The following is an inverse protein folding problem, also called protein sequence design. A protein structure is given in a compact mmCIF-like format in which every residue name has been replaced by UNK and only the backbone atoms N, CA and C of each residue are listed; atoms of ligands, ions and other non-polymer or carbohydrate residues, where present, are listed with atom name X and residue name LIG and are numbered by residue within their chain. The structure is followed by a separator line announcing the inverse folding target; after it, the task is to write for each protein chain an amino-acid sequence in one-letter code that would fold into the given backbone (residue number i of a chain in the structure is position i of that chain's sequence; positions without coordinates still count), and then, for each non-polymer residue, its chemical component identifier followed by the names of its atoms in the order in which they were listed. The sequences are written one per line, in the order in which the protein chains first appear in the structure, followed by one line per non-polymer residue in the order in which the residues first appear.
data_IF_293933233275
#
_entry.id   IF_293933233275
#
_cell.length_a   1.000
_cell.length_b   1.000
_cell.length_c   1.000
_cell.angle_alpha   90.00
_cell.angle_beta   90.00
_cell.angle_gamma   90.00
#
_symmetry.space_group_name_H-M   'P 1'
#
loop_
_entity.id
_entity.type
_entity.pdbx_description
1 polymer ?
#
# COMPACT_ATOMS: atom_id res chain seq x y z
N UNK A 1 -37.23 -19.91 76.11
CA UNK A 1 -35.94 -19.28 75.17
C UNK A 1 -35.07 -20.14 75.51
N UNK A 2 -34.80 -20.39 74.55
CA UNK A 2 -33.67 -20.62 73.42
C UNK A 2 -33.87 -21.39 72.31
N UNK A 3 -33.74 -20.80 71.19
CA UNK A 3 -34.06 -21.80 69.97
C UNK A 3 -32.77 -21.93 69.41
N UNK A 4 -31.54 -22.09 69.59
CA UNK A 4 -30.03 -22.44 68.50
C UNK A 4 -30.50 -22.85 67.46
N UNK A 5 -30.59 -21.82 66.41
CA UNK A 5 -30.66 -22.45 65.01
C UNK A 5 -28.81 -22.83 64.66
N UNK A 6 -29.21 -23.90 64.44
CA UNK A 6 -27.46 -24.37 63.54
C UNK A 6 -27.69 -24.11 62.58
N UNK A 7 -27.16 -23.09 61.70
CA UNK A 7 -26.23 -23.01 60.51
C UNK A 7 -26.12 -24.07 59.58
N UNK A 8 -26.60 -24.55 58.42
CA UNK A 8 -25.68 -25.62 57.74
C UNK A 8 -25.28 -24.98 56.49
N UNK A 9 -24.22 -24.78 55.96
CA UNK A 9 -23.80 -24.42 55.29
C UNK A 9 -23.85 -24.62 54.31
N UNK A 10 -24.65 -23.85 52.88
CA UNK A 10 -24.56 -24.07 51.92
C UNK A 10 -23.52 -24.79 50.65
N UNK A 11 -23.90 -26.10 50.43
CA UNK A 11 -22.96 -26.13 49.35
C UNK A 11 -22.65 -25.03 48.09
N UNK A 12 -21.52 -24.38 47.53
CA UNK A 12 -21.24 -23.97 46.11
C UNK A 12 -22.17 -24.17 44.96
N UNK A 13 -23.28 -24.08 44.45
CA UNK A 13 -23.76 -24.39 43.40
C UNK A 13 -22.21 -24.22 42.61
N UNK A 14 -22.08 -25.20 41.74
CA UNK A 14 -20.82 -25.16 40.80
C UNK A 14 -22.09 -24.43 39.43
N UNK A 15 -21.65 -23.32 39.17
CA UNK A 15 -21.90 -22.63 38.11
C UNK A 15 -21.10 -23.31 37.00
N UNK A 16 -21.69 -24.20 36.55
CA UNK A 16 -21.37 -24.58 35.12
C UNK A 16 -21.08 -23.27 34.35
N UNK A 17 -19.69 -22.78 34.06
CA UNK A 17 -19.75 -21.98 32.52
C UNK A 17 -20.01 -22.51 31.53
N UNK A 18 -21.21 -21.84 31.28
CA UNK A 18 -21.23 -22.84 29.80
C UNK A 18 -20.40 -22.20 28.45
N UNK A 19 -19.00 -22.81 28.29
CA UNK A 19 -18.23 -22.15 27.38
C UNK A 19 -18.86 -22.29 25.94
N UNK A 20 -19.34 -21.42 25.97
CA UNK A 20 -19.98 -21.39 24.10
C UNK A 20 -18.46 -21.74 23.42
N UNK A 21 -18.34 -21.98 22.21
CA UNK A 21 -17.54 -22.23 21.83
C UNK A 21 -16.63 -20.94 21.20
N UNK A 22 -15.85 -20.22 21.28
CA UNK A 22 -14.73 -19.18 20.98
C UNK A 22 -15.07 -19.09 19.74
N UNK A 23 -16.00 -18.15 18.74
CA UNK A 23 -15.90 -18.76 17.46
C UNK A 23 -14.52 -18.89 16.63
N UNK A 24 -13.97 -19.51 16.27
CA UNK A 24 -13.07 -19.75 15.89
C UNK A 24 -12.62 -18.62 14.47
N UNK A 25 -11.32 -17.59 15.72
CA UNK A 25 -11.09 -16.88 14.42
C UNK A 25 -9.93 -17.43 13.58
N UNK A 26 -10.44 -17.38 12.38
CA UNK A 26 -10.04 -17.97 11.04
C UNK A 26 -9.05 -17.02 10.93
N UNK A 27 -7.45 -17.59 11.17
CA UNK A 27 -6.50 -16.38 11.09
C UNK A 27 -6.75 -15.46 9.31
N UNK A 28 -6.01 -14.36 9.56
CA UNK A 28 -6.28 -13.67 8.45
C UNK A 28 -5.25 -13.99 6.87
N UNK A 29 -4.62 -15.23 7.16
CA UNK A 29 -4.32 -15.85 6.29
C UNK A 29 -5.21 -16.94 5.64
N UNK A 30 -6.37 -17.17 6.32
CA UNK A 30 -7.26 -18.00 5.13
C UNK A 30 -8.18 -16.57 4.25
N UNK A 31 -7.88 -15.58 4.53
CA UNK A 31 -8.28 -14.93 3.11
C UNK A 31 -6.64 -14.39 1.74
N UNK A 32 -5.93 -15.28 1.93
CA UNK A 32 -4.83 -15.52 1.06
C UNK A 32 -5.33 -16.30 0.00
N UNK A 33 -6.67 -15.96 -0.66
CA UNK A 33 -7.05 -16.52 -1.93
C UNK A 33 -6.40 -15.86 -2.80
N UNK A 34 -6.67 -16.80 -3.95
CA UNK A 34 -6.10 -16.18 -5.76
C UNK A 34 -7.34 -15.17 -5.91
N UNK A 35 -8.24 -15.31 -5.58
CA UNK A 35 -9.82 -14.48 -6.33
C UNK A 35 -9.47 -12.97 -5.40
N UNK A 36 -8.58 -13.02 -4.06
CA UNK A 36 -8.25 -11.88 -3.11
C UNK A 36 -7.44 -11.28 -4.02
N UNK A 37 -6.01 -11.66 -3.99
CA UNK A 37 -5.03 -11.64 -4.34
C UNK A 37 -5.04 -10.88 -5.57
N UNK A 38 -6.12 -11.56 -6.58
CA UNK A 38 -6.14 -11.07 -8.01
C UNK A 38 -7.08 -9.29 -8.18
N UNK A 39 -8.13 -9.59 -7.28
CA UNK A 39 -8.70 -8.56 -7.09
C UNK A 39 -7.91 -7.35 -6.29
N UNK A 40 -7.32 -7.72 -5.28
CA UNK A 40 -6.51 -6.61 -4.50
C UNK A 40 -5.62 -5.91 -5.44
N UNK A 41 -4.66 -6.66 -6.60
CA UNK A 41 -3.79 -6.21 -8.00
C UNK A 41 -4.41 -5.33 -8.82
N UNK A 42 -5.29 -5.52 -9.21
CA UNK A 42 -6.46 -5.07 -10.15
C UNK A 42 -6.87 -3.49 -9.37
N UNK A 43 -7.22 -3.72 -8.89
CA UNK A 43 -7.65 -2.27 -7.76
C UNK A 43 -6.47 -1.41 -7.15
N UNK A 44 -5.19 -2.58 -7.04
CA UNK A 44 -4.00 -1.50 -6.61
C UNK A 44 -3.59 -0.59 -7.77
N UNK A 45 -3.55 -1.41 -9.20
CA UNK A 45 -3.40 -0.68 -10.47
C UNK A 45 -4.30 0.55 -11.15
N UNK A 46 -5.26 0.30 -10.70
CA UNK A 46 -6.26 1.21 -10.88
C UNK A 46 -6.23 2.14 -10.38
N UNK A 47 -5.99 2.28 -8.88
CA UNK A 47 -5.86 3.47 -7.82
C UNK A 47 -4.56 4.15 -8.17
N UNK A 48 -3.18 3.32 -8.58
CA UNK A 48 -1.97 4.07 -8.81
C UNK A 48 -2.46 4.83 -10.17
N UNK A 49 -2.90 4.44 -11.27
CA UNK A 49 -3.33 4.82 -12.40
C UNK A 49 -4.02 6.26 -12.55
N UNK A 50 -5.03 6.05 -11.68
CA UNK A 50 -5.94 7.02 -11.21
C UNK A 50 -5.69 8.42 -10.14
N UNK A 51 -4.42 8.03 -9.26
CA UNK A 51 -4.15 9.15 -8.77
C UNK A 51 -3.00 9.73 -9.38
N UNK A 52 -1.96 9.32 -10.59
CA UNK A 52 -1.30 9.75 -11.50
C UNK A 52 -1.79 10.35 -12.19
N UNK A 53 -3.05 10.00 -12.84
CA UNK A 53 -3.79 11.43 -13.49
C UNK A 53 -4.32 11.81 -12.83
N UNK A 54 -4.92 11.75 -11.56
CA UNK A 54 -5.58 13.25 -11.06
C UNK A 54 -4.34 14.00 -10.50
N UNK A 55 -3.17 13.65 -10.30
CA UNK A 55 -2.15 14.58 -10.07
C UNK A 55 -1.57 15.72 -11.33
N UNK A 56 -1.40 14.83 -12.35
CA UNK A 56 -0.86 15.67 -13.36
C UNK A 56 -1.59 15.70 -14.97
N UNK A 57 -3.05 15.00 -14.58
CA UNK A 57 -3.38 15.67 -15.84
C UNK A 57 -5.10 16.40 -15.35
N UNK A 58 -5.49 15.94 -14.20
CA UNK A 58 -6.30 17.22 -14.02
C UNK A 58 -6.31 17.99 -13.09
N UNK A 59 -5.12 18.27 -12.55
CA UNK A 59 -4.50 19.04 -11.55
C UNK A 59 -5.40 19.37 -10.42
N UNK A 60 -5.69 18.11 -9.86
CA UNK A 60 -5.79 17.79 -8.52
C UNK A 60 -5.11 17.86 -7.42
N UNK A 61 -5.47 18.21 -6.11
CA UNK A 61 -4.95 18.05 -5.01
C UNK A 61 -4.08 16.56 -4.85
N UNK A 62 -2.82 16.20 -4.69
CA UNK A 62 -2.22 15.20 -4.69
C UNK A 62 -3.15 14.45 -3.61
N UNK A 63 -3.74 13.52 -3.78
CA UNK A 63 -4.53 12.61 -2.80
C UNK A 63 -3.79 11.76 -2.05
N UNK A 64 -2.71 11.70 -2.59
CA UNK A 64 -2.07 10.00 -1.43
C UNK A 64 -1.15 10.42 -0.72
N UNK A 65 -0.68 12.59 -0.34
CA UNK A 65 -0.04 12.93 0.02
C UNK A 65 -0.76 12.79 1.75
N UNK A 66 -2.13 12.83 2.06
CA UNK A 66 -2.31 11.90 4.11
C UNK A 66 -2.33 10.79 4.18
N UNK A 67 -1.86 11.17 5.45
CA UNK A 67 -1.85 9.81 6.14
C UNK A 67 -2.50 8.32 6.09
N UNK A 68 -4.27 8.60 6.16
CA UNK A 68 -4.88 7.69 6.09
C UNK A 68 -5.50 7.96 3.95
N UNK A 69 -4.63 7.41 3.17
CA UNK A 69 -4.83 7.99 1.98
C UNK A 69 -6.32 7.84 1.57
N UNK A 70 -6.87 8.86 0.94
CA UNK A 70 -8.33 8.72 0.71
C UNK A 70 -8.38 7.44 -0.36
N UNK A 71 -7.40 7.78 -1.31
CA UNK A 71 -6.92 6.90 -2.13
C UNK A 71 -6.93 4.77 -1.75
N UNK A 72 -6.66 4.53 -0.31
CA UNK A 72 -7.25 3.53 -0.04
C UNK A 72 -8.86 3.28 -0.06
N UNK A 73 -9.22 4.17 1.05
CA UNK A 73 -10.42 4.41 0.87
C UNK A 73 -11.68 4.39 -0.07
N UNK A 74 -11.77 4.85 -0.67
CA UNK A 74 -12.71 5.12 -2.04
C UNK A 74 -12.35 3.59 -2.69
N UNK A 75 -11.81 3.30 -3.12
CA UNK A 75 -11.45 1.62 -3.61
C UNK A 75 -11.90 0.59 -2.22
N UNK A 76 -11.97 0.51 -0.96
CA UNK A 76 -12.39 0.30 -0.27
C UNK A 76 -13.90 -0.08 0.12
N UNK A 77 -14.19 1.08 -0.27
CA UNK A 77 -16.04 1.81 -0.13
C UNK A 77 -16.42 1.04 -1.19
N UNK A 78 -15.86 0.97 -2.79
CA UNK A 78 -16.42 0.49 -3.92
C UNK A 78 -16.01 -0.94 -3.27
N UNK A 79 -15.22 -1.94 -2.87
CA UNK A 79 -15.62 -3.08 -3.15
C UNK A 79 -16.29 -3.27 -1.60
N UNK A 80 -16.98 -2.96 -0.95
CA UNK A 80 -17.44 -3.35 0.06
C UNK A 80 -19.07 -2.86 0.07
N UNK A 81 -19.03 -1.86 -0.52
CA UNK A 81 -20.82 -1.72 -0.87
C UNK A 81 -21.31 -1.53 -2.06
N UNK A 82 -20.65 -1.87 -3.55
CA UNK A 82 -20.84 -1.81 -4.90
C UNK A 82 -20.64 -3.84 -5.01
N UNK A 83 -18.98 -3.88 -4.57
CA UNK A 83 -18.52 -5.17 -5.83
C UNK A 83 -19.22 -6.45 -4.58
N UNK A 84 -19.28 -6.12 -3.21
CA UNK A 84 -19.30 -7.80 -2.27
C UNK A 84 -21.21 -7.73 -2.63
N UNK A 85 -22.02 -6.46 -2.23
CA UNK A 85 -23.07 -6.81 -2.88
C UNK A 85 -23.68 -7.23 -4.15
N UNK A 86 -23.09 -7.17 -5.30
CA UNK A 86 -23.24 -7.18 -6.65
C UNK A 86 -22.75 -8.64 -6.83
N UNK A 87 -21.72 -9.20 -6.08
CA UNK A 87 -21.48 -10.48 -5.88
C UNK A 87 -22.53 -11.78 -5.12
N UNK A 88 -23.09 -10.76 -4.01
CA UNK A 88 -24.12 -11.30 -3.80
C UNK A 88 -25.19 -11.72 -3.96
N UNK A 89 -25.79 -10.77 -4.91
CA UNK A 89 -26.65 -10.76 -5.27
C UNK A 89 -27.11 -11.87 -6.70
N UNK A 90 -25.78 -11.50 -7.76
CA UNK A 90 -25.66 -11.95 -8.95
C UNK A 90 -25.21 -13.42 -8.65
N UNK A 91 -23.93 -13.60 -8.00
CA UNK A 91 -23.53 -15.08 -7.70
C UNK A 91 -23.59 -15.77 -6.22
N UNK A 92 -24.72 -16.14 -6.11
CA UNK A 92 -24.99 -16.57 -4.62
C UNK A 92 -23.58 -17.87 -3.71
N UNK A 93 -22.91 -17.12 -2.99
CA UNK A 93 -21.97 -18.50 -3.03
C UNK A 93 -20.15 -17.91 -3.14
N UNK A 94 -20.38 -16.66 -3.75
CA UNK A 94 -19.18 -16.24 -4.50
C UNK A 94 -18.82 -14.84 -3.34
N UNK A 95 -19.37 -14.56 -2.36
CA UNK A 95 -19.90 -13.45 -1.64
C UNK A 95 -17.68 -13.42 -1.12
N UNK A 96 -17.06 -12.40 -0.82
CA UNK A 96 -15.61 -11.88 -0.53
C UNK A 96 -16.36 -12.49 1.00
N UNK A 97 -15.08 -13.23 1.69
CA UNK A 97 -15.08 -13.30 2.95
C UNK A 97 -14.26 -12.46 3.57
N UNK A 98 -14.99 -11.82 5.02
CA UNK A 98 -13.55 -11.24 5.78
C UNK A 98 -12.52 -10.74 5.70
N UNK A 99 -11.37 -11.92 6.00
CA UNK A 99 -10.32 -12.39 5.46
C UNK A 99 -9.99 -11.81 4.60
N UNK A 100 -10.78 -12.39 3.43
CA UNK A 100 -10.12 -11.63 2.23
C UNK A 100 -10.61 -9.96 1.47
N UNK A 101 -11.72 -9.51 2.20
CA UNK A 101 -11.94 -8.02 2.17
C UNK A 101 -10.38 -7.31 3.35
N UNK A 102 -9.83 -7.57 3.70
CA UNK A 102 -8.85 -7.41 5.06
C UNK A 102 -7.60 -7.38 3.85
N UNK A 103 -7.18 -8.32 3.14
CA UNK A 103 -6.03 -8.93 2.31
C UNK A 103 -6.06 -7.76 1.22
N UNK A 104 -7.26 -7.61 0.60
CA UNK A 104 -7.30 -6.66 -0.29
C UNK A 104 -7.27 -5.03 0.26
N UNK A 105 -7.70 -4.86 1.21
CA UNK A 105 -7.78 -3.28 1.80
C UNK A 105 -5.88 -3.56 1.92
N UNK A 106 -5.11 -4.45 2.51
CA UNK A 106 -3.58 -3.80 2.62
C UNK A 106 -2.99 -4.03 1.72
N UNK A 107 -3.59 -4.65 0.19
CA UNK A 107 -2.93 -4.54 -0.71
C UNK A 107 -2.69 -3.00 -1.72
N UNK A 108 -4.12 -2.84 -1.44
CA UNK A 108 -4.97 -0.95 -2.02
C UNK A 108 -4.16 -0.63 -1.36
N UNK A 109 -4.29 -0.07 0.24
CA UNK A 109 -3.44 0.54 1.21
C UNK A 109 -1.88 0.65 0.62
N UNK A 110 -1.29 -0.16 0.56
CA UNK A 110 0.22 -0.08 0.43
C UNK A 110 0.40 0.53 -1.10
N UNK A 111 -0.22 -0.05 -1.79
CA UNK A 111 -0.46 0.83 -3.65
C UNK A 111 -0.83 1.98 -3.54
N UNK A 112 -1.65 2.53 -2.57
CA UNK A 112 -2.14 3.93 -2.42
C UNK A 112 -0.95 4.75 -1.77
N UNK A 113 -0.03 4.52 -1.39
CA UNK A 113 1.03 4.99 -0.25
C UNK A 113 1.97 4.62 -0.98
N UNK A 114 3.12 3.92 -1.96
CA UNK A 114 4.05 3.71 -2.71
C UNK A 114 4.31 4.69 -4.13
N UNK A 115 3.45 4.63 -4.95
CA UNK A 115 3.47 5.38 -5.98
C UNK A 115 3.26 6.84 -5.82
N UNK A 116 3.02 7.50 -4.46
CA UNK A 116 2.26 8.71 -4.61
C UNK A 116 3.46 9.33 -4.97
N UNK A 117 3.47 11.38 -4.63
CA UNK A 117 4.17 12.22 -5.38
C UNK A 117 5.79 11.55 -4.97
N UNK A 118 6.22 11.25 -3.67
CA UNK A 118 7.87 10.64 -3.65
C UNK A 118 8.02 9.74 -5.05
N UNK A 119 7.61 9.18 -5.50
CA UNK A 119 7.63 8.17 -6.87
C UNK A 119 7.64 8.87 -8.04
N UNK A 120 6.51 9.25 -8.00
CA UNK A 120 6.17 9.77 -9.64
C UNK A 120 6.82 11.20 -9.72
N UNK A 121 7.01 11.96 -8.93
CA UNK A 121 7.86 13.22 -9.05
C UNK A 121 9.19 13.32 -8.66
N UNK A 122 9.56 12.91 -7.27
CA UNK A 122 11.29 13.08 -7.10
C UNK A 122 11.80 11.92 -8.01
N UNK A 123 12.01 10.78 -7.70
CA UNK A 123 12.60 9.34 -8.12
C UNK A 123 12.72 10.02 -9.64
N UNK A 124 11.71 10.39 -10.49
CA UNK A 124 11.54 10.60 -11.75
C UNK A 124 12.73 11.53 -12.11
N UNK A 125 12.04 12.73 -11.37
CA UNK A 125 13.23 14.33 -11.26
C UNK A 125 14.79 13.59 -11.30
N UNK A 126 14.84 13.21 -10.44
CA UNK A 126 16.25 12.51 -9.80
C UNK A 126 17.27 11.86 -10.80
N UNK A 127 16.29 10.93 -11.40
CA UNK A 127 16.62 10.52 -12.55
C UNK A 127 17.34 11.14 -14.06
N UNK A 128 16.05 12.23 -14.15
CA UNK A 128 16.03 12.84 -15.32
C UNK A 128 16.95 13.84 -15.16
N UNK A 129 16.84 15.12 -14.23
CA UNK A 129 17.04 15.81 -14.09
C UNK A 129 18.58 16.44 -13.92
N UNK A 130 19.22 15.96 -14.08
CA UNK A 130 21.01 15.94 -14.29
C UNK A 130 20.92 16.84 -15.72
N UNK A 131 19.91 15.95 -16.84
CA UNK A 131 20.13 16.11 -18.41
C UNK A 131 19.38 17.39 -18.55
N UNK A 132 17.89 17.45 -17.83
CA UNK A 132 17.50 18.50 -17.78
C UNK A 132 17.86 20.26 -17.52
N UNK A 133 18.04 19.90 -16.87
CA UNK A 133 18.37 21.19 -16.19
C UNK A 133 20.05 21.84 -16.27
N UNK A 134 20.78 21.60 -16.85
CA UNK A 134 21.74 21.58 -17.45
C UNK A 134 21.84 23.18 -17.77
N UNK A 135 22.86 23.69 -17.46
CA UNK A 135 23.22 25.19 -18.07
C UNK A 135 24.17 25.68 -18.25
N UNK A 136 24.46 26.55 -19.05
CA UNK A 136 26.21 27.19 -18.62
C UNK A 136 26.37 27.99 -17.61
N UNK A 137 25.16 28.57 -16.73
CA UNK A 137 25.34 28.76 -15.20
C UNK A 137 25.83 28.22 -14.29
N UNK A 138 25.51 27.00 -14.41
CA UNK A 138 25.52 25.98 -13.24
C UNK A 138 26.95 25.08 -13.64
N UNK A 139 27.65 25.32 -14.98
CA UNK A 139 28.20 24.45 -15.43
C UNK A 139 28.53 22.72 -15.17
N UNK A 140 27.23 22.28 -14.39
CA UNK A 140 27.01 20.72 -14.46
C UNK A 140 27.49 19.57 -15.03
N UNK A 141 27.93 20.12 -16.62
CA UNK A 141 27.90 18.92 -17.68
C UNK A 141 29.82 18.68 -17.68
N UNK A 142 30.53 20.33 -17.56
CA UNK A 142 32.30 19.55 -16.97
C UNK A 142 31.95 19.50 -15.57
N UNK A 143 31.56 19.66 -14.76
CA UNK A 143 31.85 19.32 -13.26
C UNK A 143 31.55 17.94 -12.95
N UNK A 144 30.47 17.49 -13.64
CA UNK A 144 29.71 16.40 -12.76
C UNK A 144 29.77 14.97 -13.87
N UNK A 145 29.16 15.22 -14.78
CA UNK A 145 28.93 14.75 -15.94
C UNK A 145 29.49 13.02 -16.33
N UNK A 146 30.95 13.51 -15.63
CA UNK A 146 31.85 12.58 -15.63
C UNK A 146 32.02 11.38 -14.89
N UNK A 147 31.31 12.07 -13.94
CA UNK A 147 31.07 11.17 -12.51
C UNK A 147 29.53 10.10 -12.40
N UNK A 148 28.81 10.96 -13.38
CA UNK A 148 27.82 10.06 -13.76
C UNK A 148 27.34 8.76 -14.43
N UNK A 149 27.47 7.87 -13.84
CA UNK A 149 26.96 6.40 -14.64
C UNK A 149 25.67 6.30 -15.33
N UNK A 150 25.97 6.03 -16.50
CA UNK A 150 25.12 5.80 -17.45
C UNK A 150 23.78 4.68 -16.81
N UNK A 151 23.89 3.98 -15.89
CA UNK A 151 23.07 3.01 -15.11
C UNK A 151 22.13 3.49 -14.15
N UNK A 152 22.45 4.90 -13.68
CA UNK A 152 21.48 6.17 -12.35
C UNK A 152 20.94 6.64 -12.72
N UNK A 153 21.52 7.57 -14.24
CA UNK A 153 20.34 8.48 -14.62
C UNK A 153 20.22 8.57 -16.24
N UNK A 154 19.03 9.41 -16.85
CA UNK A 154 18.61 8.78 -17.65
C UNK A 154 19.55 10.37 -18.96
N UNK A 155 20.15 9.92 -19.69
CA UNK A 155 20.80 10.74 -20.63
C UNK A 155 19.35 11.52 -21.28
N UNK A 156 19.60 12.56 -22.14
CA UNK A 156 18.67 12.93 -22.98
C UNK A 156 18.77 12.95 -24.29
N UNK A 157 19.27 11.52 -24.43
CA UNK A 157 19.46 11.14 -26.00
C UNK A 157 18.23 10.66 -26.78
N UNK A 158 18.13 11.13 -28.28
CA UNK A 158 16.62 11.31 -28.53
C UNK A 158 15.81 11.91 -28.01
N UNK A 159 16.13 12.87 -27.28
CA UNK A 159 14.77 14.08 -26.49
C UNK A 159 14.21 12.95 -25.53
N UNK A 160 15.17 11.89 -24.97
CA UNK A 160 14.58 11.21 -23.84
C UNK A 160 13.85 11.65 -22.65
N UNK A 161 14.62 12.64 -22.24
CA UNK A 161 14.41 13.93 -20.94
C UNK A 161 13.41 14.77 -21.35
N UNK A 162 13.86 15.59 -22.41
CA UNK A 162 13.30 16.62 -22.83
C UNK A 162 11.83 16.01 -23.16
N UNK A 163 11.47 15.20 -24.13
CA UNK A 163 10.01 14.25 -24.70
C UNK A 163 9.30 13.98 -22.62
N UNK A 164 9.87 13.74 -21.94
CA UNK A 164 9.42 13.23 -20.65
C UNK A 164 8.67 14.91 -19.85
N UNK A 165 9.53 15.80 -20.47
CA UNK A 165 9.11 17.08 -19.51
C UNK A 165 8.76 18.07 -20.11
N UNK A 166 8.55 18.42 -21.49
CA UNK A 166 7.56 18.98 -22.62
C UNK A 166 6.50 18.30 -23.50
N UNK A 167 6.57 17.01 -23.32
CA UNK A 167 5.91 16.39 -24.05
C UNK A 167 5.92 15.84 -25.33
N UNK A 168 5.81 14.45 -25.77
CA UNK A 168 5.91 14.04 -27.54
C UNK A 168 5.07 14.58 -28.54
N UNK A 169 6.02 15.29 -29.74
CA UNK A 169 5.40 15.20 -30.72
C UNK A 169 4.48 14.41 -31.46
N UNK A 170 3.61 14.71 -31.79
CA UNK A 170 2.75 13.77 -32.47
C UNK A 170 3.17 12.34 -33.89
N UNK A 171 3.03 11.73 -33.27
CA UNK A 171 3.44 10.49 -34.26
C UNK A 171 4.86 9.97 -33.91
N UNK A 172 5.33 10.36 -32.84
CA UNK A 172 6.74 9.73 -32.26
C UNK A 172 6.25 8.89 -30.80
N UNK A 173 6.98 8.02 -30.29
CA UNK A 173 7.03 6.91 -29.25
C UNK A 173 7.94 7.46 -28.52
N UNK A 174 7.69 7.35 -27.10
CA UNK A 174 8.83 7.78 -25.92
C UNK A 174 9.92 6.63 -26.33
N UNK A 175 11.18 6.52 -26.15
CA UNK A 175 12.84 6.29 -26.32
C UNK A 175 12.37 5.50 -25.03
N UNK A 176 11.83 4.77 -24.67
CA UNK A 176 11.87 4.09 -23.04
C UNK A 176 13.19 3.30 -23.00
N UNK A 177 13.92 2.62 -24.09
CA UNK A 177 15.27 1.97 -24.00
C UNK A 177 16.18 2.86 -22.98
N UNK A 178 16.33 3.95 -23.08
CA UNK A 178 17.16 5.06 -22.12
C UNK A 178 16.81 4.55 -20.89
N UNK A 179 15.21 4.41 -20.71
CA UNK A 179 14.83 4.59 -19.16
C UNK A 179 14.87 3.23 -18.48
N UNK A 180 14.68 2.35 -19.00
CA UNK A 180 15.16 0.80 -18.66
C UNK A 180 16.14 0.67 -18.11
N UNK A 181 17.50 1.02 -18.18
CA UNK A 181 18.05 0.81 -16.89
C UNK A 181 18.27 1.06 -15.79
N UNK A 182 18.02 3.18 -15.82
CA UNK A 182 18.24 3.56 -14.68
C UNK A 182 16.86 2.85 -13.65
N UNK A 183 15.61 2.74 -14.29
CA UNK A 183 14.41 1.97 -13.75
C UNK A 183 14.87 0.59 -13.04
N UNK A 184 15.75 0.37 -13.49
CA UNK A 184 16.12 -1.26 -12.96
C UNK A 184 16.73 -1.02 -11.63
N UNK A 185 17.79 -0.27 -11.72
CA UNK A 185 18.55 -0.42 -10.58
C UNK A 185 17.85 0.51 -9.42
N UNK A 186 17.02 1.31 -9.92
CA UNK A 186 16.20 2.26 -8.57
C UNK A 186 15.25 1.60 -8.26
N UNK A 187 14.56 0.71 -9.13
CA UNK A 187 13.07 -0.45 -8.90
C UNK A 187 13.86 -1.23 -7.56
N UNK A 188 15.15 -1.65 -7.85
CA UNK A 188 15.68 -2.54 -7.15
C UNK A 188 16.18 -2.37 -5.89
N UNK A 189 16.96 -0.85 -5.89
CA UNK A 189 16.78 0.06 -4.40
C UNK A 189 15.82 -0.28 -3.44
N UNK A 190 14.67 0.06 -4.34
CA UNK A 190 13.60 0.65 -3.79
C UNK A 190 13.47 -1.05 -3.19
N UNK A 191 13.26 -2.19 -3.42
CA UNK A 191 12.87 -3.07 -3.28
C UNK A 191 13.55 -3.62 -1.90
N UNK A 192 14.68 -3.52 -2.30
CA UNK A 192 16.20 -3.99 -1.48
C UNK A 192 15.47 -3.09 0.41
N UNK A 193 15.21 -1.79 0.01
CA UNK A 193 14.84 -0.82 0.98
C UNK A 193 13.30 -1.39 1.76
N UNK A 194 12.81 -1.70 0.75
CA UNK A 194 11.24 -2.30 1.46
C UNK A 194 11.78 -3.78 2.35
N UNK A 195 12.66 -4.35 1.85
CA UNK A 195 13.25 -5.68 2.49
C UNK A 195 13.72 -5.66 3.69
N UNK A 196 14.60 -4.62 3.47
CA UNK A 196 15.29 -4.07 5.07
C UNK A 196 14.14 -3.41 5.97
N UNK A 197 13.20 -2.62 5.63
CA UNK A 197 11.73 -2.06 6.41
C UNK A 197 11.33 -3.40 6.92
N UNK A 198 10.74 -4.44 6.57
CA UNK A 198 10.00 -5.26 6.66
C UNK A 198 10.47 -6.19 7.09
N UNK A 199 11.78 -6.40 7.05
CA UNK A 199 12.59 -7.43 7.90
C UNK A 199 12.59 -6.77 9.39
N UNK A 200 12.97 -5.18 10.15
CA UNK A 200 13.05 -4.61 10.74
C UNK A 200 11.58 -4.32 11.57
N UNK A 201 10.58 -4.43 10.55
CA UNK A 201 9.15 -4.44 11.33
C UNK A 201 9.05 -5.90 11.75
N UNK A 202 9.40 -6.99 11.38
CA UNK A 202 9.29 -8.54 11.58
C UNK A 202 10.29 -8.27 12.99
N UNK A 203 11.19 -7.76 13.28
CA UNK A 203 12.14 -7.92 14.57
C UNK A 203 11.90 -6.80 15.87
N UNK A 204 11.08 -6.17 15.19
CA UNK A 204 10.76 -5.32 16.10
C UNK A 204 8.90 -5.65 16.41
N UNK A 205 8.26 -6.42 15.88
CA UNK A 205 6.97 -6.87 16.20
C UNK A 205 6.85 -6.82 17.40
N UNK A 206 7.69 -7.90 18.07
CA UNK A 206 7.25 -8.60 18.79
C UNK A 206 7.46 -7.12 19.96
N UNK A 207 8.69 -6.64 20.24
CA UNK A 207 8.58 -5.41 21.13
C UNK A 207 7.83 -4.18 21.09
N UNK A 208 6.81 -4.30 20.15
CA UNK A 208 6.08 -3.16 19.87
C UNK A 208 4.89 -4.01 20.35
N UNK A 209 4.14 -5.11 20.18
CA UNK A 209 3.26 -5.92 20.67
C UNK A 209 2.58 -5.78 22.05
N UNK A 210 4.01 -6.77 22.68
CA UNK A 210 4.14 -7.33 23.84
C UNK A 210 4.31 -6.43 25.27
N UNK A 211 5.31 -5.58 24.47
CA UNK A 211 6.53 -4.61 26.03
C UNK A 211 5.95 -3.14 25.69
N UNK A 212 5.81 -2.73 24.83
CA UNK A 212 5.20 -1.30 24.68
C UNK A 212 3.97 -1.34 24.23
N UNK A 213 3.16 -2.36 23.87
CA UNK A 213 1.53 -2.11 23.87
C UNK A 213 1.27 -1.24 22.77
N UNK A 214 1.42 -0.99 21.53
CA UNK A 214 1.79 -0.03 20.68
C UNK A 214 0.47 0.22 20.43
N UNK A 215 -0.52 0.73 19.79
CA UNK A 215 -2.24 0.32 18.97
C UNK A 215 -1.62 0.86 18.00
N UNK A 216 -2.56 -0.05 17.41
CA UNK A 216 -2.71 0.17 15.41
C UNK A 216 -3.79 1.13 15.13
N UNK A 217 -4.34 1.88 15.00
CA UNK A 217 -5.40 2.40 14.78
C UNK A 217 -6.03 1.94 13.27
N UNK A 218 -4.97 1.97 12.62
CA UNK A 218 -4.78 2.08 11.34
C UNK A 218 -5.35 0.47 10.66
N UNK A 219 -4.97 -0.18 11.47
CA UNK A 219 -5.55 -2.04 11.15
C UNK A 219 -6.87 -2.22 11.91
N UNK A 220 -7.66 -1.33 12.62
CA UNK A 220 -8.47 -1.78 13.34
C UNK A 220 -9.90 -1.50 12.62
N UNK A 221 -9.40 -0.53 11.27
CA UNK A 221 -10.44 -0.09 10.84
C UNK A 221 -11.13 -1.35 9.38
N UNK A 222 -10.30 -1.91 9.02
CA UNK A 222 -10.54 -3.41 8.40
C UNK A 222 -11.13 -5.14 9.01
N UNK A 223 -10.18 -4.71 10.43
CA UNK A 223 -10.70 -5.51 11.67
C UNK A 223 -12.46 -5.26 11.87
N UNK A 224 -12.66 -4.24 12.16
CA UNK A 224 -14.45 -3.84 12.33
C UNK A 224 -15.61 -4.24 11.58
N UNK A 225 -14.79 -3.90 9.95
CA UNK A 225 -15.64 -4.60 8.71
C UNK A 225 -15.90 -6.03 8.73
#
# INVERSE_FOLDING_TARGET
MTNTMVFKPESPVKQEVNHSPTPEHLPVSAGLTFRAVALGMVMSILTTVWTIHSAYVTHASFITIAHLPIAALCPLVVVVLILNPILKTAFPGRSLSRQEIIVIFFLVFTASAIPGWAFSTYALSVISGPFYFVSAENGWQDLFFEFLPSWLVVSDRNAAVTAFFEGLPQGQTMPWQFWIIPLFWWSAFYVAIFVVGASLMVILRKQWIEYERLTFPLAQVPLML
#
